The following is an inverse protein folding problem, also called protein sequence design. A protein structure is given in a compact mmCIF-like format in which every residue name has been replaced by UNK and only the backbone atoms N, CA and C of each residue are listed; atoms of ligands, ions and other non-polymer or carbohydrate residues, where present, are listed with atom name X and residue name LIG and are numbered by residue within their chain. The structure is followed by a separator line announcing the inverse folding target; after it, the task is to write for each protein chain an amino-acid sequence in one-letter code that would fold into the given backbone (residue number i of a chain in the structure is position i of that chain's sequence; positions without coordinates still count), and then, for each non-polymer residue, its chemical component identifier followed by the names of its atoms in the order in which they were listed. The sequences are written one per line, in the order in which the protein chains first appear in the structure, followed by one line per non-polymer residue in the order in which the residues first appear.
data_IF_321821937883
#
_entry.id   IF_321821937883
#
_cell.length_a   1.000
_cell.length_b   1.000
_cell.length_c   1.000
_cell.angle_alpha   90.00
_cell.angle_beta   90.00
_cell.angle_gamma   90.00
#
_symmetry.space_group_name_H-M   'P 1'
#
loop_
_entity.id
_entity.type
_entity.pdbx_description
1 polymer ?
#
# COMPACT_ATOMS: atom_id res chain seq x y z
N UNK A 1 -35.05 -21.82 48.40
CA UNK A 1 -34.81 -22.22 47.26
C UNK A 1 -34.05 -21.22 46.73
N UNK A 2 -32.74 -20.99 46.16
CA UNK A 2 -32.08 -19.97 46.02
C UNK A 2 -30.84 -20.50 44.63
N UNK A 3 -31.21 -21.04 43.24
CA UNK A 3 -30.35 -21.13 42.26
C UNK A 3 -29.65 -19.62 42.51
N UNK A 4 -28.13 -20.74 42.16
CA UNK A 4 -26.94 -19.70 42.31
C UNK A 4 -26.60 -20.16 40.70
N UNK A 5 -26.41 -18.78 39.81
CA UNK A 5 -26.11 -18.71 38.42
C UNK A 5 -24.75 -19.27 37.89
N UNK A 6 -24.73 -19.97 36.95
CA UNK A 6 -23.49 -20.68 36.44
C UNK A 6 -23.13 -19.83 35.70
N UNK A 7 -21.52 -19.02 36.08
CA UNK A 7 -20.97 -17.84 35.06
C UNK A 7 -20.26 -18.78 34.07
N UNK A 8 -20.92 -18.48 32.67
CA UNK A 8 -20.06 -19.25 31.49
C UNK A 8 -19.13 -18.71 30.83
N UNK A 9 -18.15 -18.92 31.39
CA UNK A 9 -16.83 -18.39 30.82
C UNK A 9 -16.86 -18.63 28.92
N UNK A 10 -17.63 -17.56 28.42
CA UNK A 10 -17.41 -17.38 27.06
C UNK A 10 -15.68 -17.02 26.83
N UNK A 11 -15.15 -18.25 26.31
CA UNK A 11 -13.94 -18.02 25.48
C UNK A 11 -13.77 -17.09 24.22
N UNK A 12 -13.58 -16.18 23.93
CA UNK A 12 -13.48 -15.75 22.56
C UNK A 12 -12.54 -15.80 22.43
N UNK A 13 -12.22 -17.04 21.59
CA UNK A 13 -10.75 -17.37 20.52
C UNK A 13 -11.08 -16.83 19.88
N UNK A 14 -10.31 -15.61 19.62
CA UNK A 14 -9.97 -14.35 18.61
C UNK A 14 -8.83 -15.45 17.57
N UNK A 15 -9.54 -16.04 16.37
CA UNK A 15 -8.95 -17.00 15.35
C UNK A 15 -7.54 -15.91 14.59
N UNK A 16 -6.80 -16.09 14.81
CA UNK A 16 -5.32 -15.22 14.11
C UNK A 16 -6.15 -15.05 12.77
N UNK A 17 -6.29 -13.45 12.41
CA UNK A 17 -6.53 -13.30 10.89
C UNK A 17 -5.04 -13.50 10.28
N UNK A 18 -5.04 -14.55 9.76
CA UNK A 18 -3.80 -14.70 8.93
C UNK A 18 -3.81 -13.37 7.68
N UNK A 19 -2.74 -13.13 7.86
CA UNK A 19 -2.81 -11.83 7.16
C UNK A 19 -2.66 -12.13 6.08
N UNK A 20 -2.90 -12.18 4.89
CA UNK A 20 -2.69 -12.79 3.86
C UNK A 20 -2.21 -11.26 3.14
N UNK A 21 -1.51 -11.68 2.30
CA UNK A 21 -0.57 -10.58 1.56
C UNK A 21 -1.63 -10.06 1.10
N UNK A 22 -1.84 -9.03 0.83
CA UNK A 22 -2.63 -8.32 0.21
C UNK A 22 -2.34 -8.04 -1.29
N UNK A 23 -2.86 -8.06 -2.22
CA UNK A 23 -2.55 -8.27 -3.58
C UNK A 23 -2.73 -6.99 -4.54
N UNK A 24 -2.12 -6.42 -5.56
CA UNK A 24 -2.54 -5.39 -6.05
C UNK A 24 -2.94 -6.07 -7.31
N UNK A 25 -4.56 -5.94 -7.56
CA UNK A 25 -4.75 -6.32 -8.92
C UNK A 25 -4.27 -5.58 -10.03
N UNK A 26 -4.17 -4.75 -10.26
CA UNK A 26 -3.78 -3.39 -10.79
C UNK A 26 -2.44 -2.61 -10.71
N UNK A 27 -1.35 -2.64 -11.90
CA UNK A 27 -0.18 -2.39 -11.33
C UNK A 27 0.23 -1.28 -11.86
N UNK A 28 -0.95 -0.75 -13.14
CA UNK A 28 -0.22 0.56 -13.88
C UNK A 28 -1.64 1.20 -14.31
N UNK A 29 -1.49 2.51 -14.78
CA UNK A 29 -2.37 3.37 -14.70
C UNK A 29 -3.41 2.45 -15.86
N UNK A 30 -4.98 2.49 -15.94
CA UNK A 30 -5.99 2.33 -16.73
C UNK A 30 -6.84 3.18 -17.32
N UNK A 31 -7.20 3.00 -18.63
CA UNK A 31 -7.88 3.73 -18.91
C UNK A 31 -9.68 3.41 -18.97
N UNK A 32 -10.38 4.55 -18.39
CA UNK A 32 -11.60 4.08 -18.14
C UNK A 32 -12.22 5.72 -18.19
N UNK A 33 -13.06 5.32 -19.24
CA UNK A 33 -14.34 6.02 -19.68
C UNK A 33 -13.70 8.12 -20.12
N UNK A 34 -12.99 7.50 -20.75
CA UNK A 34 -12.10 9.07 -21.01
C UNK A 34 -10.98 9.43 -20.03
N UNK A 35 -10.76 8.60 -18.84
CA UNK A 35 -10.38 9.27 -18.09
C UNK A 35 -8.91 8.38 -17.40
N UNK A 36 -7.94 8.57 -17.05
CA UNK A 36 -6.81 7.94 -16.05
C UNK A 36 -6.59 7.65 -14.64
N UNK A 37 -7.43 6.36 -14.71
CA UNK A 37 -7.62 5.95 -13.08
C UNK A 37 -6.10 5.52 -12.67
N UNK A 38 -5.80 6.19 -11.65
CA UNK A 38 -4.48 5.75 -10.97
C UNK A 38 -4.74 4.87 -9.96
N UNK A 39 -5.70 5.03 -9.12
CA UNK A 39 -6.52 4.85 -7.67
C UNK A 39 -6.98 3.76 -7.84
N UNK A 40 -6.83 2.45 -7.24
CA UNK A 40 -7.98 1.28 -6.79
C UNK A 40 -7.55 0.81 -5.78
N UNK A 41 -8.35 -0.81 -5.03
CA UNK A 41 -8.28 -0.93 -3.96
C UNK A 41 -7.70 -2.34 -3.99
N UNK A 42 -6.76 -3.25 -3.17
CA UNK A 42 -6.41 -4.19 -3.22
C UNK A 42 -7.37 -5.30 -2.91
N UNK A 43 -6.93 -6.73 -2.67
CA UNK A 43 -7.78 -7.85 -1.94
C UNK A 43 -7.89 -7.84 -0.87
N UNK A 44 -7.29 -6.66 0.10
CA UNK A 44 -8.12 -6.76 1.69
C UNK A 44 -9.01 -5.74 1.79
N UNK A 45 -9.81 -4.95 0.20
CA UNK A 45 -10.49 -3.81 0.44
C UNK A 45 -9.72 -2.03 1.09
N UNK A 46 -8.17 -2.43 0.85
CA UNK A 46 -7.38 -1.53 1.11
C UNK A 46 -7.23 -0.53 -0.18
N UNK A 47 -7.20 1.15 -0.02
CA UNK A 47 -6.83 1.94 -1.37
C UNK A 47 -5.90 1.90 -1.85
N UNK A 48 -5.05 1.79 -2.78
CA UNK A 48 -3.76 1.99 -3.30
C UNK A 48 -3.67 2.89 -4.67
N UNK A 49 -2.59 2.96 -4.90
CA UNK A 49 -2.04 4.44 -6.20
C UNK A 49 -0.57 3.67 -7.01
N UNK A 50 -1.01 3.51 -8.21
CA UNK A 50 0.30 3.14 -9.11
C UNK A 50 0.86 4.35 -10.22
N UNK A 51 2.02 3.75 -11.14
CA UNK A 51 1.84 4.74 -12.01
C UNK A 51 3.38 5.49 -11.48
N UNK A 52 3.98 5.58 -9.98
CA UNK A 52 5.26 6.00 -9.54
C UNK A 52 6.24 5.19 -10.25
N UNK A 53 7.07 6.04 -11.22
CA UNK A 53 8.50 5.19 -11.37
C UNK A 53 9.87 6.11 -10.98
N UNK A 54 10.57 4.91 -9.85
CA UNK A 54 11.69 5.76 -9.57
C UNK A 54 13.44 5.17 -10.95
N UNK A 55 13.76 6.41 -10.97
CA UNK A 55 14.46 6.84 -11.96
C UNK A 55 16.12 7.36 -11.41
N UNK A 56 16.97 6.84 -10.69
CA UNK A 56 18.10 7.03 -9.88
C UNK A 56 17.70 7.52 -9.00
N UNK A 57 17.85 8.16 -8.68
CA UNK A 57 17.94 9.35 -7.04
C UNK A 57 16.33 9.98 -7.26
N UNK A 58 15.43 9.73 -7.91
CA UNK A 58 14.49 10.44 -8.67
C UNK A 58 12.97 9.87 -8.70
N UNK A 59 11.89 10.41 -7.72
CA UNK A 59 10.68 9.48 -7.97
C UNK A 59 9.56 10.36 -8.90
N UNK A 60 9.56 10.06 -9.75
CA UNK A 60 8.39 10.32 -10.61
C UNK A 60 6.72 10.24 -9.96
N UNK A 61 5.98 11.41 -10.10
CA UNK A 61 4.61 11.07 -9.66
C UNK A 61 3.60 10.63 -10.68
N UNK A 62 2.49 9.51 -10.75
CA UNK A 62 1.85 9.35 -11.67
C UNK A 62 1.38 10.70 -12.37
N UNK A 63 0.61 11.99 -11.97
CA UNK A 63 -0.38 13.13 -12.31
C UNK A 63 0.85 13.64 -12.55
N UNK A 64 2.47 13.54 -12.73
CA UNK A 64 2.79 15.03 -12.83
C UNK A 64 3.83 15.21 -11.64
N UNK A 65 5.11 16.43 -11.74
CA UNK A 65 5.90 16.23 -10.98
C UNK A 65 7.22 15.26 -10.49
N UNK A 66 8.12 15.56 -9.32
CA UNK A 66 9.13 14.57 -9.23
C UNK A 66 9.33 15.02 -7.77
N UNK A 67 10.07 14.09 -7.11
CA UNK A 67 11.00 14.27 -6.15
C UNK A 67 12.43 14.09 -5.99
N UNK A 68 13.53 14.63 -6.19
CA UNK A 68 14.74 14.16 -6.09
C UNK A 68 15.56 14.11 -4.90
N UNK A 69 16.78 13.34 -4.81
CA UNK A 69 17.41 13.12 -3.45
C UNK A 69 19.20 13.52 -4.33
N UNK A 70 19.50 14.49 -4.63
CA UNK A 70 20.58 14.14 -5.46
C UNK A 70 22.42 14.27 -4.47
N UNK A 71 21.95 14.32 -3.61
CA UNK A 71 22.76 14.05 -2.48
C UNK A 71 23.19 12.62 -1.93
N UNK A 72 21.98 12.05 -2.42
CA UNK A 72 22.26 10.84 -1.82
C UNK A 72 22.62 9.27 -2.69
N UNK A 73 23.18 8.56 -2.53
CA UNK A 73 23.13 7.82 -3.53
C UNK A 73 21.82 6.82 -3.80
N UNK A 74 22.14 6.12 -5.43
CA UNK A 74 20.66 5.43 -5.59
C UNK A 74 20.20 4.50 -4.72
N UNK A 75 20.99 3.77 -4.30
CA UNK A 75 20.49 3.04 -2.98
C UNK A 75 19.68 3.54 -1.99
N UNK A 76 20.14 4.56 -1.52
CA UNK A 76 19.96 5.56 0.13
C UNK A 76 18.43 5.92 -0.29
N UNK A 77 18.54 6.64 -1.72
CA UNK A 77 17.47 7.47 -2.60
C UNK A 77 16.05 6.44 -2.45
N UNK A 78 16.50 5.44 -3.09
CA UNK A 78 15.65 4.49 -3.65
C UNK A 78 14.34 4.22 -1.78
N UNK A 79 15.35 3.54 -1.16
CA UNK A 79 15.00 3.65 0.76
C UNK A 79 14.17 4.60 0.86
N UNK A 80 14.59 5.83 1.64
CA UNK A 80 14.15 6.80 1.80
C UNK A 80 13.15 7.57 1.23
N UNK A 81 13.00 6.73 -0.60
CA UNK A 81 11.73 7.57 -0.85
C UNK A 81 10.72 6.36 -1.01
N UNK A 82 11.01 5.20 -0.63
CA UNK A 82 9.91 3.86 -0.68
C UNK A 82 9.25 4.66 0.90
N UNK A 83 10.21 4.61 1.92
CA UNK A 83 9.65 4.97 3.54
C UNK A 83 8.74 5.98 3.55
N UNK A 84 9.21 6.82 2.92
CA UNK A 84 8.39 8.09 3.13
C UNK A 84 7.17 8.42 2.33
N UNK A 85 7.00 7.72 0.90
CA UNK A 85 6.07 7.49 0.37
C UNK A 85 4.89 6.08 0.56
N UNK A 86 5.75 5.26 1.17
CA UNK A 86 4.86 4.04 1.20
C UNK A 86 4.85 3.60 0.14
N UNK A 87 5.89 3.47 -0.95
CA UNK A 87 6.27 2.49 -2.22
C UNK A 87 6.34 0.98 -2.04
N UNK A 88 6.00 0.29 -2.66
CA UNK A 88 6.24 -1.42 -2.65
C UNK A 88 6.12 -1.65 -4.24
N UNK A 89 6.66 -2.83 -4.39
CA UNK A 89 7.17 -3.48 -5.52
C UNK A 89 8.23 -2.99 -6.08
N UNK A 90 8.25 -3.19 -7.79
CA UNK A 90 9.58 -2.89 -8.58
C UNK A 90 9.78 -1.30 -8.78
N UNK A 91 11.26 -1.13 -9.03
CA UNK A 91 11.66 0.67 -9.73
C UNK A 91 10.68 0.67 -10.86
N UNK A 92 9.97 0.00 -11.95
CA UNK A 92 9.61 0.32 -12.98
C UNK A 92 7.81 0.15 -12.62
N UNK A 93 7.39 -0.16 -11.25
CA UNK A 93 5.60 -0.66 -11.22
C UNK A 93 5.82 -0.34 -9.80
N UNK A 94 6.17 0.83 -8.95
CA UNK A 94 5.83 1.10 -7.64
C UNK A 94 4.34 1.70 -7.56
N UNK A 95 3.65 0.68 -6.21
CA UNK A 95 2.37 0.89 -5.81
C UNK A 95 2.76 1.99 -4.33
N UNK A 96 1.98 3.11 -4.04
CA UNK A 96 1.81 3.61 -3.39
C UNK A 96 0.52 2.92 -2.31
N UNK A 97 0.79 3.02 -1.04
CA UNK A 97 0.05 2.06 0.00
C UNK A 97 -0.29 3.24 1.15
N UNK A 98 0.18 4.34 1.28
CA UNK A 98 0.20 5.18 2.44
C UNK A 98 -0.22 6.18 2.95
N UNK A 99 -1.20 6.86 3.18
CA UNK A 99 -1.10 8.29 3.55
C UNK A 99 -2.74 8.68 2.04
N UNK A 100 -3.54 7.72 1.43
CA UNK A 100 -4.22 7.82 0.63
C UNK A 100 -5.46 7.75 0.76
#
# INVERSE_FOLDING_TARGET
MKTLIAFGLLSLAASPAFAQDCTYHERQPVQKDGNTQHRFTDSCGKPYEVGYRLEGNTLHFPRGGQHSLPETTEAEAERILRDTYGLVGGAAGLVRTKGL
#
